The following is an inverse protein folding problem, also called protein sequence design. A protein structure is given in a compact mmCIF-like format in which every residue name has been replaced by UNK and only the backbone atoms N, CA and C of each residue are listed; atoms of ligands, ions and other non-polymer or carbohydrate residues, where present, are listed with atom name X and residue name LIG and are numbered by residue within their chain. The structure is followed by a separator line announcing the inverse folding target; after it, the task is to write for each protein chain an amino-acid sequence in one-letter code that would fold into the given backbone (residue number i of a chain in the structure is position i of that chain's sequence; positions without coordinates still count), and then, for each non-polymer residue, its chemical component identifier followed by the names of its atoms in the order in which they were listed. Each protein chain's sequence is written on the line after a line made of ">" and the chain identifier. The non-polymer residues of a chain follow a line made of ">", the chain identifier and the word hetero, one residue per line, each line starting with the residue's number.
data_IF_198739135697
#
_entry.id   IF_198739135697
#
_cell.length_a   1.000
_cell.length_b   1.000
_cell.length_c   1.000
_cell.angle_alpha   90.00
_cell.angle_beta   90.00
_cell.angle_gamma   90.00
#
_symmetry.space_group_name_H-M   'P 1'
#
loop_
_entity.id
_entity.type
_entity.pdbx_description
1 polymer ?
#
# COMPACT_ATOMS: atom_id res chain seq x y z
N UNK A 1 17.73 -5.33 37.53
CA UNK A 1 17.74 -4.41 36.04
C UNK A 1 17.66 -2.86 36.46
N UNK A 2 18.78 -2.03 36.81
CA UNK A 2 18.44 -0.43 36.76
C UNK A 2 17.69 0.48 35.42
N UNK A 3 16.63 1.10 36.21
CA UNK A 3 15.76 1.66 35.12
C UNK A 3 16.64 2.28 33.95
N UNK A 4 17.41 2.75 34.04
CA UNK A 4 18.21 3.33 32.64
C UNK A 4 18.33 1.77 31.82
N UNK A 5 18.34 0.38 31.77
CA UNK A 5 18.98 -0.48 31.52
C UNK A 5 17.16 -1.22 30.72
N UNK A 6 16.32 -0.41 31.28
CA UNK A 6 15.01 -1.20 31.01
C UNK A 6 14.71 -0.11 30.17
N UNK A 7 14.78 1.37 30.75
CA UNK A 7 14.37 2.61 29.51
C UNK A 7 15.24 1.95 27.55
N UNK A 8 16.36 1.81 28.27
CA UNK A 8 16.65 1.60 26.51
C UNK A 8 16.50 0.57 26.07
N UNK A 9 16.41 -0.68 27.00
CA UNK A 9 15.59 -1.99 26.30
C UNK A 9 14.33 -1.56 25.44
N UNK A 10 13.42 -0.81 26.42
CA UNK A 10 12.22 -0.64 25.81
C UNK A 10 12.34 0.09 24.16
N UNK A 11 12.89 1.32 24.64
CA UNK A 11 13.02 2.17 23.27
C UNK A 11 13.52 1.22 22.03
N UNK A 12 14.37 0.32 22.53
CA UNK A 12 15.00 -0.68 20.96
C UNK A 12 14.30 -0.87 20.30
N UNK A 13 13.42 -1.69 21.49
CA UNK A 13 12.29 -2.89 20.97
C UNK A 13 11.04 -2.09 20.50
N UNK A 14 10.50 -0.68 20.86
CA UNK A 14 9.28 0.07 20.23
C UNK A 14 10.41 0.32 18.88
N UNK A 15 11.46 1.01 18.72
CA UNK A 15 11.94 0.92 17.65
C UNK A 15 11.66 0.05 16.53
N UNK A 16 11.83 -1.45 16.91
CA UNK A 16 12.06 -2.15 16.03
C UNK A 16 10.37 -2.75 15.61
N UNK A 17 9.36 -2.88 16.40
CA UNK A 17 8.20 -2.74 16.29
C UNK A 17 7.49 -1.64 15.17
N UNK A 18 8.26 -0.50 15.51
CA UNK A 18 7.76 0.47 14.16
C UNK A 18 8.41 0.27 13.17
N UNK A 19 9.65 -0.13 12.90
CA UNK A 19 10.19 -0.68 11.37
C UNK A 19 9.08 -1.77 10.67
N UNK A 20 8.81 -2.55 12.03
CA UNK A 20 7.80 -3.87 11.53
C UNK A 20 6.70 -3.16 11.24
N UNK A 21 6.00 -2.48 11.77
CA UNK A 21 4.28 -1.79 11.03
C UNK A 21 4.77 -1.13 9.73
N UNK A 22 5.80 -0.42 9.61
CA UNK A 22 6.34 0.21 8.25
C UNK A 22 6.08 -0.74 7.13
N UNK A 23 7.36 -1.67 7.53
CA UNK A 23 7.37 -3.22 6.80
C UNK A 23 5.61 -3.74 6.23
N UNK A 24 5.23 -4.21 6.81
CA UNK A 24 3.81 -4.61 7.40
C UNK A 24 2.65 -3.67 5.83
N UNK A 25 2.98 -1.90 6.35
CA UNK A 25 2.16 -1.10 5.86
C UNK A 25 2.77 -1.42 4.45
N UNK A 26 3.71 -1.26 4.54
CA UNK A 26 4.27 -1.22 2.83
C UNK A 26 3.75 -2.65 1.94
N UNK A 27 4.28 -4.00 2.53
CA UNK A 27 3.82 -4.70 2.35
C UNK A 27 2.04 -5.15 1.36
N UNK A 28 1.09 -4.48 2.63
CA UNK A 28 0.12 -4.09 2.16
C UNK A 28 -0.17 -2.96 0.64
N UNK A 29 0.26 -2.34 1.03
CA UNK A 29 0.71 -0.93 0.18
C UNK A 29 0.76 -1.90 -1.72
N UNK A 30 1.94 -2.94 -1.43
CA UNK A 30 2.40 -3.70 -2.57
C UNK A 30 1.18 -4.65 -2.86
N UNK A 31 0.63 -5.42 -1.84
CA UNK A 31 -0.69 -6.22 -2.17
C UNK A 31 -2.00 -5.69 -3.32
N UNK A 32 -2.15 -4.38 -2.46
CA UNK A 32 -2.69 -3.20 -3.37
C UNK A 32 -2.88 -3.57 -5.01
N UNK A 33 -1.03 -3.00 -5.09
CA UNK A 33 -0.72 -2.81 -6.36
C UNK A 33 -1.06 -4.24 -6.84
N UNK A 34 -0.33 -5.22 -6.64
CA UNK A 34 -0.90 -6.30 -7.55
C UNK A 34 -2.21 -6.96 -7.50
N UNK A 35 -3.03 -6.53 -6.78
CA UNK A 35 -4.30 -6.95 -7.13
C UNK A 35 -5.29 -5.44 -8.46
N UNK A 36 -4.19 -4.61 -8.35
CA UNK A 36 -4.36 -3.40 -9.54
C UNK A 36 -4.40 -3.72 -10.86
N UNK A 37 -3.19 -4.77 -10.98
CA UNK A 37 -2.19 -5.54 -11.61
C UNK A 37 -3.31 -6.83 -12.12
N UNK A 38 -3.60 -7.74 -11.45
CA UNK A 38 -4.43 -9.02 -11.52
C UNK A 38 -6.32 -7.78 -12.69
N UNK A 39 -6.82 -6.79 -11.65
CA UNK A 39 -7.74 -6.29 -12.27
C UNK A 39 -7.74 -6.04 -14.23
N UNK A 40 -6.66 -5.08 -14.21
CA UNK A 40 -6.26 -4.97 -15.71
C UNK A 40 -6.55 -6.19 -16.24
N UNK A 41 -5.81 -7.48 -15.97
CA UNK A 41 -5.64 -8.47 -16.79
C UNK A 41 -6.82 -8.94 -16.92
N UNK A 42 -7.84 -8.79 -15.60
CA UNK A 42 -9.10 -9.69 -16.42
C UNK A 42 -9.55 -8.77 -17.17
N UNK A 43 -9.84 -7.38 -17.61
CA UNK A 43 -10.71 -6.28 -18.37
C UNK A 43 -9.53 -6.56 -19.00
N UNK A 44 -8.65 -6.94 -19.68
CA UNK A 44 -7.99 -6.88 -20.99
C UNK A 44 -8.75 -8.01 -21.62
N UNK A 45 -8.79 -9.42 -20.80
CA UNK A 45 -9.90 -10.85 -21.33
C UNK A 45 -11.46 -10.79 -21.50
N UNK A 46 -11.68 -9.72 -20.85
CA UNK A 46 -13.13 -9.28 -20.95
C UNK A 46 -14.13 -10.14 -20.14
N UNK A 47 -13.08 -10.47 -18.86
CA UNK A 47 -13.39 -11.03 -17.51
C UNK A 47 -13.78 -10.39 -16.47
N UNK A 48 -14.85 -9.45 -16.88
CA UNK A 48 -15.62 -8.69 -15.63
C UNK A 48 -15.73 -9.28 -14.46
N UNK A 49 -16.58 -10.19 -14.18
CA UNK A 49 -16.90 -10.96 -12.83
C UNK A 49 -15.49 -11.10 -12.16
N UNK A 50 -14.13 -11.32 -12.55
CA UNK A 50 -12.77 -11.73 -12.08
C UNK A 50 -12.21 -10.45 -11.91
N UNK A 51 -12.24 -9.32 -12.74
CA UNK A 51 -12.08 -7.80 -12.44
C UNK A 51 -12.57 -7.24 -11.22
N UNK A 52 -13.74 -7.66 -11.07
CA UNK A 52 -14.46 -6.72 -9.86
C UNK A 52 -14.33 -7.27 -8.70
N UNK A 53 -13.81 -8.57 -8.45
CA UNK A 53 -13.54 -9.57 -7.12
C UNK A 53 -11.97 -8.87 -6.72
N UNK A 54 -11.23 -8.54 -8.08
CA UNK A 54 -9.50 -8.29 -7.72
C UNK A 54 -9.69 -7.00 -7.11
N UNK A 55 -10.81 -6.30 -7.77
CA UNK A 55 -11.13 -4.74 -7.72
C UNK A 55 -11.74 -4.98 -5.79
N UNK A 56 -12.31 -5.77 -5.74
CA UNK A 56 -12.74 -6.09 -3.85
C UNK A 56 -11.34 -6.26 -3.02
N UNK A 57 -10.51 -7.07 -3.47
CA UNK A 57 -9.77 -7.35 -2.80
C UNK A 57 -8.39 -6.31 -2.50
N UNK A 58 -8.29 -5.55 -3.80
CA UNK A 58 -7.61 -4.11 -3.50
C UNK A 58 -8.23 -3.32 -2.85
N UNK A 59 -9.91 -3.12 -2.57
CA UNK A 59 -10.23 -2.49 -1.24
C UNK A 59 -10.31 -2.72 -0.03
N UNK A 60 -9.87 -4.25 0.05
CA UNK A 60 -9.74 -4.76 1.61
C UNK A 60 -8.47 -4.51 1.85
N UNK A 61 -7.01 -4.92 1.04
CA UNK A 61 -6.31 -4.26 1.26
C UNK A 61 -5.79 -2.93 1.45
N UNK A 62 -6.19 -2.15 0.75
CA UNK A 62 -6.32 -0.46 1.08
C UNK A 62 -6.57 -0.42 1.97
N UNK A 63 -7.80 -0.79 2.61
CA UNK A 63 -8.36 -0.46 4.13
C UNK A 63 -6.87 -1.53 5.20
N UNK A 64 -7.00 -2.57 4.58
CA UNK A 64 -5.51 -2.96 6.08
C UNK A 64 -4.44 -1.83 5.93
N UNK A 65 -4.07 -1.13 4.74
CA UNK A 65 -2.76 -0.35 4.80
C UNK A 65 -3.39 0.72 5.23
N UNK A 66 -4.43 1.47 5.29
CA UNK A 66 -4.94 2.60 6.23
C UNK A 66 -5.20 2.82 7.45
N UNK A 67 -5.14 1.06 8.17
CA UNK A 67 -5.87 0.46 9.15
C UNK A 67 -4.43 0.57 10.44
N UNK A 68 -3.35 0.29 9.26
CA UNK A 68 -1.25 0.09 9.61
C UNK A 68 -0.81 1.30 9.77
N UNK A 69 -1.21 2.42 8.91
CA UNK A 69 -1.33 4.06 8.78
C UNK A 69 -1.85 4.21 9.82
N UNK A 70 -2.77 4.46 10.65
CA UNK A 70 -3.15 4.70 12.18
C UNK A 70 -2.72 4.58 12.97
N UNK A 71 -2.49 2.87 13.54
CA UNK A 71 -1.50 2.79 13.93
C UNK A 71 -0.02 3.08 14.60
N UNK A 72 0.54 3.07 13.10
CA UNK A 72 1.84 3.92 12.85
C UNK A 72 1.64 5.50 13.50
N UNK A 73 0.85 6.26 12.88
CA UNK A 73 1.09 7.25 13.49
C UNK A 73 0.81 7.09 14.98
N UNK A 74 -0.73 6.57 15.55
CA UNK A 74 -0.40 6.54 16.69
C UNK A 74 0.43 6.83 17.78
N UNK A 75 1.66 5.09 17.45
CA UNK A 75 2.98 4.91 18.04
C UNK A 75 3.97 6.01 17.70
N UNK A 76 4.31 6.49 16.46
CA UNK A 76 4.89 7.79 15.92
C UNK A 76 4.70 8.95 17.35
N UNK A 77 3.10 8.76 17.08
CA UNK A 77 3.14 10.54 18.14
C UNK A 77 3.49 10.44 19.93
N UNK A 78 3.91 9.26 20.41
CA UNK A 78 4.13 8.69 21.71
C UNK A 78 5.06 9.63 22.67
N UNK A 79 6.15 10.23 21.39
CA UNK A 79 7.25 11.07 21.77
C UNK A 79 8.75 10.87 21.96
N UNK A 80 8.94 9.06 21.43
CA UNK A 80 9.58 8.70 22.35
C UNK A 80 11.16 8.47 21.19
N UNK A 81 10.80 9.46 19.90
CA UNK A 81 12.02 9.27 19.31
C UNK A 81 12.44 10.64 19.06
N UNK A 82 13.53 10.91 18.38
CA UNK A 82 14.08 12.46 18.16
C UNK A 82 12.87 12.98 17.28
N UNK A 83 12.16 14.62 17.53
CA UNK A 83 11.48 15.17 16.71
C UNK A 83 12.22 15.10 15.24
N UNK A 84 12.84 14.95 14.61
CA UNK A 84 13.27 15.19 13.20
C UNK A 84 13.28 13.57 12.85
N UNK A 85 13.50 12.83 13.42
CA UNK A 85 13.54 11.33 13.29
C UNK A 85 11.72 10.61 13.04
N UNK A 86 11.25 11.13 14.06
CA UNK A 86 9.85 11.32 14.04
C UNK A 86 8.87 11.90 12.81
N UNK A 87 9.43 12.85 12.50
CA UNK A 87 9.05 13.78 11.49
C UNK A 87 9.42 12.99 9.90
N UNK A 88 10.58 12.60 9.92
CA UNK A 88 11.03 12.25 8.52
C UNK A 88 9.77 10.29 8.69
N UNK A 89 10.09 9.62 9.23
CA UNK A 89 9.51 8.25 9.18
C UNK A 89 7.30 8.98 9.21
N UNK A 90 7.44 9.61 9.85
CA UNK A 90 5.63 9.95 9.60
C UNK A 90 5.79 10.36 7.94
N UNK A 91 6.52 11.31 7.02
CA UNK A 91 6.31 11.60 5.85
C UNK A 91 6.78 10.51 5.15
N UNK A 92 7.55 8.89 5.37
CA UNK A 92 7.69 8.26 4.84
C UNK A 92 6.57 7.24 4.73
N UNK A 93 5.36 7.14 5.87
CA UNK A 93 3.91 6.42 6.36
C UNK A 93 3.59 6.99 5.08
N UNK A 94 3.25 8.85 5.29
CA UNK A 94 1.86 9.29 4.11
C UNK A 94 2.24 8.74 2.71
N UNK A 95 3.73 9.01 2.52
CA UNK A 95 4.07 8.79 1.18
C UNK A 95 4.17 7.34 0.79
N UNK A 96 3.97 6.26 1.35
CA UNK A 96 3.72 4.96 0.72
C UNK A 96 2.38 4.80 1.07
N UNK A 97 1.63 5.40 1.79
CA UNK A 97 0.26 5.34 2.05
C UNK A 97 -0.57 5.89 0.34
N UNK A 98 0.27 7.35 -0.11
CA UNK A 98 -0.26 7.84 -1.25
C UNK A 98 -0.64 6.96 -2.50
N UNK A 99 0.24 5.85 -2.31
CA UNK A 99 0.49 4.69 -3.22
C UNK A 99 -0.89 3.96 -3.06
N UNK A 100 -1.57 3.54 -1.82
CA UNK A 100 -2.38 2.24 -2.18
C UNK A 100 -3.59 3.53 -2.29
N UNK A 101 -3.79 4.88 -2.05
CA UNK A 101 -5.10 5.65 -2.28
C UNK A 101 -4.94 5.71 -3.47
N UNK A 102 -3.86 6.24 -4.16
CA UNK A 102 -4.20 6.69 -5.65
C UNK A 102 -4.30 5.02 -6.37
N UNK A 103 -3.75 3.65 -5.98
CA UNK A 103 -4.35 2.74 -6.59
C UNK A 103 -5.59 2.30 -6.11
N UNK A 104 -6.34 2.20 -5.58
CA UNK A 104 -7.93 2.46 -4.82
C UNK A 104 -8.42 3.64 -6.10
N UNK A 105 -8.08 4.63 -6.56
CA UNK A 105 -8.54 5.85 -7.15
C UNK A 105 -8.61 4.86 -8.66
N UNK A 106 -7.73 4.31 -8.86
CA UNK A 106 -7.19 3.77 -10.32
C UNK A 106 -8.29 2.23 -10.30
N UNK A 107 -8.52 1.69 -9.14
CA UNK A 107 -9.06 0.78 -8.68
C UNK A 107 -11.08 1.21 -9.11
N UNK A 108 -11.43 2.14 -8.90
CA UNK A 108 -12.54 2.69 -8.81
C UNK A 108 -13.06 2.93 -10.43
N UNK A 109 -11.92 3.75 -10.98
CA UNK A 109 -11.59 3.98 -12.21
C UNK A 109 -12.41 2.72 -13.19
N UNK A 110 -11.31 1.46 -13.16
CA UNK A 110 -11.41 0.39 -13.28
C UNK A 110 -13.08 -0.29 -12.74
N UNK A 111 -13.42 -0.19 -12.14
CA UNK A 111 -15.03 -0.34 -11.75
C UNK A 111 -15.76 0.05 -12.54
N UNK A 112 -16.00 1.16 -12.46
CA UNK A 112 -16.53 1.81 -13.93
C UNK A 112 -16.65 1.51 -14.82
N UNK A 113 -15.39 1.22 -15.23
CA UNK A 113 -15.21 0.82 -16.73
C UNK A 113 -16.20 -0.65 -17.07
N UNK A 114 -15.71 -1.87 -15.93
CA UNK A 114 -16.47 -2.85 -16.11
C UNK A 114 -17.68 -2.96 -16.22
N UNK A 115 -18.48 -2.68 -15.02
CA UNK A 115 -19.85 -2.08 -15.05
C UNK A 115 -20.20 -1.32 -16.17
N UNK A 116 -19.93 -0.35 -17.25
CA UNK A 116 -20.30 0.09 -18.03
C UNK A 116 -20.44 -0.32 -19.07
N UNK A 117 -20.05 -1.79 -19.18
CA UNK A 117 -20.11 -2.39 -20.13
C UNK A 117 -19.57 -1.98 -21.65
N UNK A 118 -19.13 -0.83 -21.89
CA UNK A 118 -18.14 -0.15 -23.03
C UNK A 118 -16.76 -1.08 -23.32
N UNK A 119 -16.59 -0.65 -24.21
CA UNK A 119 -15.54 -1.39 -25.29
C UNK A 119 -14.76 -0.55 -25.04
N UNK A 120 -13.82 -0.88 -24.38
CA UNK A 120 -12.08 -0.04 -24.48
C UNK A 120 -10.93 -0.86 -25.34
N UNK A 121 -10.71 0.04 -26.27
CA UNK A 121 -9.97 -0.51 -27.35
C UNK A 121 -8.41 -1.51 -26.54
N UNK A 122 -8.63 -2.54 -27.37
CA UNK A 122 -7.01 -3.61 -26.85
C UNK A 122 -6.18 -2.70 -26.27
N UNK A 123 -5.47 -1.22 -27.16
CA UNK A 123 -4.16 -1.20 -27.47
C UNK A 123 -3.79 -0.06 -25.62
N UNK A 124 -5.15 0.21 -25.73
CA UNK A 124 -5.05 1.05 -24.07
C UNK A 124 -4.81 -0.13 -23.17
N UNK A 125 -5.87 -1.23 -23.13
CA UNK A 125 -5.15 -2.29 -22.12
C UNK A 125 -3.94 -2.93 -22.07
N UNK A 126 -3.74 -2.92 -23.37
CA UNK A 126 -2.04 -3.44 -23.44
C UNK A 126 -0.77 -2.08 -22.65
N UNK A 127 -1.46 -0.97 -23.00
CA UNK A 127 -0.38 0.24 -22.31
C UNK A 127 -0.90 0.22 -20.64
N UNK A 128 -2.00 0.17 -20.36
CA UNK A 128 -2.36 0.32 -18.82
C UNK A 128 -1.75 -1.23 -17.97
N UNK A 129 -1.49 -2.42 -18.99
CA UNK A 129 -1.41 -3.73 -18.85
C UNK A 129 0.28 -3.44 -18.24
N UNK A 130 0.98 -2.95 -18.98
CA UNK A 130 2.60 -2.98 -19.00
C UNK A 130 2.74 -1.43 -17.71
N UNK A 131 2.32 -0.82 -17.87
CA UNK A 131 2.32 0.30 -16.56
C UNK A 131 2.04 -0.50 -15.43
N UNK A 132 0.68 -1.08 -15.27
CA UNK A 132 0.87 -1.61 -14.13
C UNK A 132 1.97 -2.96 -13.08
N UNK A 133 2.36 -3.55 -14.28
CA UNK A 133 3.69 -4.22 -14.26
C UNK A 133 4.80 -3.81 -13.90
N UNK A 134 4.58 -2.49 -13.99
CA UNK A 134 6.19 -1.45 -13.89
C UNK A 134 5.57 -0.76 -12.26
N UNK A 135 4.28 -0.80 -11.95
CA UNK A 135 4.46 0.23 -10.78
C UNK A 135 4.12 -0.94 -9.72
N UNK A 136 4.02 -2.25 -9.69
CA UNK A 136 4.13 -3.03 -9.19
C UNK A 136 5.24 -3.74 -8.62
N UNK A 137 6.55 -3.28 -9.93
CA UNK A 137 7.88 -3.35 -9.95
C UNK A 137 8.43 -2.28 -8.34
N UNK A 138 8.08 -1.29 -9.28
CA UNK A 138 8.54 -0.36 -8.55
C UNK A 138 7.93 -0.09 -6.75
N UNK A 139 6.93 -0.19 -6.11
CA UNK A 139 6.13 -0.81 -5.27
C UNK A 139 6.58 -1.99 -4.49
N UNK A 140 7.35 -3.17 -4.91
CA UNK A 140 7.81 -3.59 -4.57
C UNK A 140 9.50 -3.71 -4.21
N UNK A 141 10.13 -2.41 -5.12
CA UNK A 141 11.68 -2.25 -5.33
C UNK A 141 11.07 -1.48 -3.77
N UNK A 142 10.37 -0.52 -3.49
CA UNK A 142 10.14 0.27 -2.05
C UNK A 142 10.04 -0.70 -0.92
N UNK A 143 9.07 -1.77 -1.03
CA UNK A 143 9.06 -2.67 -0.03
C UNK A 143 10.50 -3.11 0.08
N UNK A 144 11.12 -3.96 -0.46
CA UNK A 144 12.48 -4.26 -0.04
C UNK A 144 13.47 -3.45 0.07
N UNK A 145 13.45 -2.01 0.03
CA UNK A 145 14.15 -1.19 0.74
C UNK A 145 13.89 -0.44 2.24
N UNK A 146 12.80 -1.00 2.90
CA UNK A 146 12.61 -0.67 3.89
C UNK A 146 13.58 -1.89 4.66
#
# INVERSE_FOLDING_TARGET
>A
MSETGFSTWFVKRRGSMTAKHILDHATKVLDTSIDLDKAISWLQESRNENALAAIKALYLDEKAASSIEVILFEDLSKGELEPKQREALMRLVLRIDDISQNTKQAGLNLELIAQSKKRVPKEFWSMYKDLSKRFVAQTGALRSAI
#
